data_IF_492062576468
#
_entry.id   IF_492062576468
#
_cell.length_a   1.000
_cell.length_b   1.000
_cell.length_c   1.000
_cell.angle_alpha   90.00
_cell.angle_beta   90.00
_cell.angle_gamma   90.00
#
_symmetry.space_group_name_H-M   'P 1'
#
loop_
_entity.id
_entity.type
_entity.pdbx_description
1 polymer ?
#
# COMPACT_ATOMS: atom_id res chain seq x y z
N UNK A 1 -26.50 -10.91 5.86
CA UNK A 1 -25.68 -11.06 5.20
C UNK A 1 -24.86 -9.40 5.63
N UNK A 2 -23.55 -9.39 5.86
CA UNK A 2 -22.63 -8.82 4.98
C UNK A 2 -22.85 -8.14 3.65
N UNK A 3 -23.56 -6.97 3.47
CA UNK A 3 -23.07 -6.00 2.29
C UNK A 3 -21.72 -5.40 1.70
N UNK A 4 -20.97 -5.36 2.75
CA UNK A 4 -19.91 -4.41 2.94
C UNK A 4 -19.00 -5.46 3.82
N UNK A 5 -17.69 -5.46 2.96
CA UNK A 5 -16.68 -6.09 3.11
C UNK A 5 -15.19 -5.33 4.17
N UNK A 6 -14.97 -6.11 5.33
CA UNK A 6 -14.07 -5.50 6.56
C UNK A 6 -13.22 -4.28 5.37
N UNK A 7 -13.20 -4.00 4.34
CA UNK A 7 -13.00 -2.59 3.75
C UNK A 7 -13.36 -1.57 3.28
N UNK A 8 -14.53 -1.82 3.69
CA UNK A 8 -15.68 -0.91 3.11
C UNK A 8 -16.10 -1.14 1.43
N UNK A 9 -15.60 -2.38 1.10
CA UNK A 9 -16.11 -2.48 -0.38
C UNK A 9 -17.77 -3.12 -0.37
N UNK A 10 -18.70 -2.70 -1.36
CA UNK A 10 -19.83 -3.69 -1.47
C UNK A 10 -19.62 -5.39 -1.93
N UNK A 11 -20.12 -5.98 -1.06
CA UNK A 11 -20.15 -6.98 -1.50
C UNK A 11 -21.24 -7.53 -2.82
N UNK A 12 -20.87 -7.87 -3.91
CA UNK A 12 -22.17 -8.07 -5.01
C UNK A 12 -22.20 -9.96 -4.94
N UNK A 13 -22.89 -10.68 -4.70
CA UNK A 13 -22.83 -12.09 -5.29
C UNK A 13 -23.04 -12.32 -6.60
N UNK A 14 -22.38 -13.12 -7.23
CA UNK A 14 -22.03 -13.65 -8.45
C UNK A 14 -23.94 -13.44 -9.01
N UNK A 15 -24.83 -14.34 -8.15
CA UNK A 15 -26.25 -14.54 -8.72
C UNK A 15 -26.75 -13.08 -9.46
N UNK A 16 -26.21 -11.93 -8.24
CA UNK A 16 -27.33 -10.86 -9.19
C UNK A 16 -26.70 -9.92 -10.25
N UNK A 17 -24.60 -10.28 -10.18
CA UNK A 17 -24.49 -9.57 -11.43
C UNK A 17 -23.06 -10.24 -12.34
N UNK A 18 -23.30 -11.54 -12.95
CA UNK A 18 -22.46 -12.13 -13.66
C UNK A 18 -21.41 -11.18 -14.23
N UNK A 19 -19.79 -10.96 -14.13
CA UNK A 19 -19.69 -9.82 -15.01
C UNK A 19 -18.85 -10.74 -16.18
N UNK A 20 -19.45 -9.74 -17.21
CA UNK A 20 -19.12 -10.19 -18.87
C UNK A 20 -18.56 -9.21 -19.21
N UNK A 21 -16.99 -9.45 -20.05
CA UNK A 21 -16.17 -8.68 -20.82
C UNK A 21 -16.03 -7.63 -20.47
N UNK A 22 -14.97 -7.42 -18.99
CA UNK A 22 -13.97 -6.79 -18.49
C UNK A 22 -12.36 -7.13 -18.23
N UNK A 23 -11.36 -6.11 -18.63
CA UNK A 23 -10.33 -6.32 -19.07
C UNK A 23 -9.78 -6.72 -17.42
N UNK A 24 -9.01 -7.92 -17.53
CA UNK A 24 -8.39 -8.04 -15.79
C UNK A 24 -7.23 -7.22 -16.02
N UNK A 25 -7.08 -6.58 -14.41
CA UNK A 25 -5.71 -5.68 -14.21
C UNK A 25 -4.97 -6.37 -13.23
N UNK A 26 -3.46 -6.08 -13.36
CA UNK A 26 -2.57 -6.18 -11.80
C UNK A 26 -2.39 -5.16 -11.10
N UNK A 27 -3.06 -3.74 -11.61
CA UNK A 27 -3.22 -2.60 -10.96
C UNK A 27 -4.01 -2.83 -9.48
N UNK A 28 -3.40 -2.95 -8.13
CA UNK A 28 -3.98 -2.78 -6.97
C UNK A 28 -3.53 -4.29 -5.91
N UNK A 29 -4.22 -4.19 -5.19
CA UNK A 29 -3.74 -5.31 -3.85
C UNK A 29 -4.94 -6.30 -4.25
N UNK A 30 -4.82 -7.56 -4.96
CA UNK A 30 -5.49 -8.70 -5.39
C UNK A 30 -6.61 -9.00 -4.00
N UNK A 31 -6.10 -8.96 -3.10
CA UNK A 31 -6.50 -9.71 -1.77
C UNK A 31 -7.26 -11.17 -1.81
N UNK A 32 -6.06 -11.98 -2.25
CA UNK A 32 -6.70 -13.57 -2.63
C UNK A 32 -7.65 -13.34 -3.86
N UNK A 33 -8.02 -12.17 -4.15
CA UNK A 33 -8.98 -12.31 -5.08
C UNK A 33 -8.42 -13.47 -5.99
N UNK A 34 -9.55 -14.42 -6.67
CA UNK A 34 -9.01 -14.74 -7.76
C UNK A 34 -8.36 -13.78 -9.29
N UNK A 35 -9.72 -12.93 -9.49
CA UNK A 35 -8.86 -12.20 -10.98
C UNK A 35 -9.27 -10.77 -9.82
N UNK A 36 -9.34 -9.72 -10.98
CA UNK A 36 -9.80 -8.50 -10.60
C UNK A 36 -9.69 -7.30 -11.82
N UNK A 37 -10.08 -6.58 -11.68
CA UNK A 37 -11.02 -5.58 -12.85
C UNK A 37 -10.60 -4.18 -12.71
N UNK A 38 -10.92 -3.37 -13.96
CA UNK A 38 -11.08 -1.68 -13.15
C UNK A 38 -11.73 -1.44 -14.40
N UNK A 39 -13.13 -0.94 -14.42
CA UNK A 39 -13.80 0.14 -15.24
C UNK A 39 -14.28 1.24 -14.85
N UNK A 40 -13.99 2.32 -15.54
CA UNK A 40 -13.49 3.88 -14.88
C UNK A 40 -12.64 3.70 -13.77
N UNK A 41 -13.82 4.50 -12.79
CA UNK A 41 -12.92 4.17 -11.17
C UNK A 41 -13.54 3.07 -10.08
N UNK A 42 -14.47 2.30 -11.17
CA UNK A 42 -14.75 1.08 -10.31
C UNK A 42 -13.57 0.45 -10.19
N UNK A 43 -13.28 -0.52 -8.66
CA UNK A 43 -12.01 -1.65 -9.02
C UNK A 43 -13.17 -2.95 -8.22
N UNK A 44 -12.76 -3.77 -8.82
CA UNK A 44 -13.75 -4.94 -8.73
C UNK A 44 -12.61 -5.71 -8.54
N UNK A 45 -12.95 -6.82 -7.35
CA UNK A 45 -12.24 -8.41 -7.17
C UNK A 45 -13.44 -9.54 -7.32
N UNK A 46 -12.95 -10.41 -7.84
CA UNK A 46 -13.58 -11.78 -8.11
C UNK A 46 -13.22 -13.01 -7.32
N UNK A 47 -14.35 -13.46 -6.23
CA UNK A 47 -14.00 -14.07 -5.13
C UNK A 47 -14.95 -15.82 -5.85
N UNK A 48 -14.69 -16.46 -5.79
CA UNK A 48 -15.21 -18.07 -5.87
C UNK A 48 -17.32 -17.79 -6.14
N UNK A 49 -17.95 -16.72 -5.19
CA UNK A 49 -18.76 -16.67 -5.04
C UNK A 49 -19.44 -15.24 -5.18
N UNK A 50 -18.61 -14.47 -4.95
CA UNK A 50 -18.92 -12.99 -4.98
C UNK A 50 -18.13 -12.07 -5.34
N UNK A 51 -18.02 -10.78 -5.90
CA UNK A 51 -17.53 -9.88 -6.02
C UNK A 51 -17.44 -8.73 -5.29
N UNK A 52 -16.18 -8.21 -4.53
CA UNK A 52 -15.97 -7.05 -3.66
C UNK A 52 -15.62 -6.08 -4.68
N UNK A 53 -16.22 -4.86 -4.69
CA UNK A 53 -16.79 -3.47 -5.37
C UNK A 53 -16.22 -2.02 -4.68
N UNK A 54 -14.90 -1.52 -4.72
CA UNK A 54 -15.09 -0.12 -4.65
C UNK A 54 -15.09 0.76 -5.52
N UNK A 55 -15.55 1.92 -5.52
CA UNK A 55 -14.91 3.07 -6.55
C UNK A 55 -13.98 4.06 -5.96
N UNK A 56 -12.56 3.63 -6.71
CA UNK A 56 -11.70 5.09 -6.65
C UNK A 56 -11.94 6.35 -6.94
N UNK A 57 -11.66 7.53 -6.34
CA UNK A 57 -11.89 8.84 -6.37
C UNK A 57 -10.87 9.16 -7.94
N UNK A 58 -10.14 8.57 -7.92
CA UNK A 58 -8.74 8.62 -9.05
C UNK A 58 -8.55 7.41 -9.78
N UNK A 59 -8.85 7.06 -11.40
CA UNK A 59 -8.35 6.01 -11.94
C UNK A 59 -6.51 5.98 -11.84
N UNK A 60 -6.25 5.07 -11.08
CA UNK A 60 -4.93 4.97 -11.52
C UNK A 60 -4.13 4.76 -12.44
N UNK A 61 -4.86 3.92 -13.47
CA UNK A 61 -4.33 4.00 -15.06
C UNK A 61 -4.30 5.38 -15.40
N UNK A 62 -4.94 6.49 -15.10
CA UNK A 62 -5.05 7.80 -15.68
C UNK A 62 -4.09 8.65 -15.00
N UNK A 63 -4.37 9.03 -14.07
CA UNK A 63 -3.50 9.61 -12.62
C UNK A 63 -3.10 8.97 -11.85
N UNK A 64 -2.06 7.79 -12.06
CA UNK A 64 -1.01 6.86 -10.64
C UNK A 64 -1.02 8.04 -9.45
N UNK A 65 -0.57 9.19 -9.67
CA UNK A 65 -0.03 10.09 -8.52
C UNK A 65 -1.40 10.64 -7.72
N UNK A 66 -2.22 11.25 -8.23
CA UNK A 66 -3.76 11.82 -7.69
C UNK A 66 -4.46 10.62 -7.23
N UNK A 67 -4.35 9.68 -7.67
CA UNK A 67 -5.03 8.34 -6.55
C UNK A 67 -4.42 7.89 -5.55
N UNK A 68 -2.68 8.10 -5.32
CA UNK A 68 -1.89 7.68 -4.05
C UNK A 68 -2.31 8.94 -3.11
N UNK A 69 -2.77 10.12 -3.61
CA UNK A 69 -3.42 11.25 -2.78
C UNK A 69 -4.62 11.19 -2.57
N UNK A 70 -5.32 11.12 -3.19
CA UNK A 70 -6.63 10.95 -2.89
C UNK A 70 -7.77 9.46 -2.34
N UNK A 71 -6.90 8.83 -2.71
CA UNK A 71 -7.62 7.30 -2.30
C UNK A 71 -6.69 6.20 -1.30
N UNK A 72 -5.21 6.76 -1.57
CA UNK A 72 -4.08 6.06 -0.43
C UNK A 72 -3.57 6.79 0.01
N UNK A 73 -3.38 7.83 1.09
CA UNK A 73 -2.57 9.10 1.44
C UNK A 73 -1.97 8.25 2.55
N UNK A 74 -2.15 7.38 3.19
CA UNK A 74 -1.47 6.58 4.10
C UNK A 74 0.09 6.05 3.33
N UNK A 75 -0.15 5.56 2.15
CA UNK A 75 1.21 4.82 2.09
C UNK A 75 2.19 6.63 1.68
N UNK A 76 1.82 7.97 1.48
CA UNK A 76 2.26 8.90 1.25
C UNK A 76 3.21 8.86 3.16
N UNK A 77 2.23 9.16 3.96
CA UNK A 77 2.65 9.30 5.08
C UNK A 77 3.76 8.18 5.28
N UNK A 78 3.24 6.92 5.15
CA UNK A 78 4.14 6.19 5.41
C UNK A 78 5.49 5.72 4.68
N UNK A 79 5.57 6.14 3.68
CA UNK A 79 6.59 6.77 2.73
C UNK A 79 7.68 7.30 3.17
N UNK A 80 7.22 8.66 3.37
CA UNK A 80 7.69 10.10 3.95
C UNK A 80 8.78 9.36 5.25
N UNK A 81 8.03 8.77 6.41
CA UNK A 81 8.56 8.62 7.60
C UNK A 81 9.35 7.49 7.28
N UNK A 82 9.27 6.59 6.27
CA UNK A 82 10.48 5.53 5.84
C UNK A 82 11.55 6.01 5.42
N UNK A 83 12.04 7.25 4.44
CA UNK A 83 12.60 7.74 3.75
C UNK A 83 13.28 8.40 5.29
N UNK A 84 12.47 9.02 5.96
CA UNK A 84 12.73 9.92 6.95
C UNK A 84 14.17 9.04 8.08
N UNK A 85 13.31 8.15 8.45
CA UNK A 85 13.50 7.08 9.18
C UNK A 85 15.26 6.23 8.91
N UNK A 86 14.58 5.78 7.48
CA UNK A 86 15.59 4.89 7.21
C UNK A 86 17.14 6.11 7.06
N UNK A 87 17.04 7.41 6.54
CA UNK A 87 18.57 8.43 6.56
C UNK A 87 19.20 8.37 7.20
N UNK A 88 18.06 8.81 8.40
CA UNK A 88 18.74 9.27 9.90
C UNK A 88 19.66 8.00 10.41
N UNK A 89 18.60 6.95 9.87
CA UNK A 89 19.41 5.90 10.85
C UNK A 89 20.97 5.28 10.02
N UNK A 90 20.70 5.32 8.50
CA UNK A 90 21.97 5.12 7.75
C UNK A 90 22.96 6.03 7.81
N UNK A 91 22.64 7.68 7.74
CA UNK A 91 23.79 8.42 8.46
C UNK A 91 24.24 8.08 9.84
N UNK A 92 23.64 7.54 10.62
CA UNK A 92 23.80 7.27 12.09
C UNK A 92 24.74 6.24 12.02
N UNK A 93 24.85 4.80 11.16
CA UNK A 93 25.32 3.75 10.83
C UNK A 93 26.84 4.03 10.30
N UNK A 94 26.63 4.79 9.12
CA UNK A 94 28.11 5.25 8.56
C UNK A 94 28.87 5.97 9.61
N UNK A 95 28.85 7.18 10.10
CA UNK A 95 29.49 8.17 11.00
C UNK A 95 30.23 6.84 12.36
N UNK A 96 29.35 6.30 12.62
CA UNK A 96 29.73 5.30 13.75
C UNK A 96 30.91 4.23 13.16
N UNK A 97 30.43 3.63 11.70
CA UNK A 97 30.89 2.81 11.01
C UNK A 97 32.93 3.21 10.44
N UNK A 98 32.74 4.72 10.41
CA UNK A 98 33.61 5.72 9.91
C UNK A 98 34.08 5.67 11.37
N UNK A 99 33.94 6.19 12.50
CA UNK A 99 34.90 6.53 13.40
C UNK A 99 35.37 5.25 14.15
N UNK A 100 34.58 3.95 14.20
CA UNK A 100 35.47 2.63 14.05
C UNK A 100 36.97 2.15 13.17
N UNK A 101 37.06 3.51 12.39
CA UNK A 101 38.35 2.80 11.36
C UNK A 101 38.17 1.63 9.82
N UNK A 102 36.73 1.72 9.84
CA UNK A 102 36.06 1.02 8.54
C UNK A 102 36.26 1.52 7.50
N UNK A 103 36.67 0.96 5.85
CA UNK A 103 36.41 1.46 5.23
C UNK A 103 35.52 2.15 4.50
N UNK A 104 35.54 3.20 3.31
CA UNK A 104 34.48 3.61 3.38
C UNK A 104 33.32 2.49 2.68
N UNK A 105 34.11 1.63 1.89
CA UNK A 105 33.04 0.97 1.18
C UNK A 105 32.26 0.02 1.95
N UNK A 106 32.68 0.01 3.41
CA UNK A 106 31.97 -1.16 4.19
C UNK A 106 30.90 -0.32 4.48
N UNK A 107 31.48 0.51 5.34
CA UNK A 107 30.43 1.69 5.98
C UNK A 107 29.08 1.59 5.11
N UNK A 108 29.46 2.11 3.92
CA UNK A 108 28.45 2.91 2.69
C UNK A 108 27.37 1.64 2.70
N UNK A 109 28.34 0.24 3.09
CA UNK A 109 26.93 -1.05 2.09
C UNK A 109 26.10 -1.28 3.84
N UNK A 110 26.86 -1.07 5.28
CA UNK A 110 26.63 -1.19 6.27
C UNK A 110 25.43 -0.28 6.90
N UNK A 111 25.63 1.24 6.14
CA UNK A 111 24.62 2.35 6.25
C UNK A 111 23.49 2.08 5.88
N UNK A 112 23.36 1.78 4.17
CA UNK A 112 22.47 1.40 3.11
C UNK A 112 21.33 0.36 3.98
N UNK A 113 21.92 -0.80 4.23
CA UNK A 113 20.90 -1.82 4.78
C UNK A 113 20.43 -1.16 5.92
N UNK A 114 20.95 -1.12 6.87
CA UNK A 114 20.60 -0.41 8.36
C UNK A 114 19.41 0.47 7.74
N UNK A 115 19.68 1.51 6.98
CA UNK A 115 18.55 2.48 6.88
C UNK A 115 17.14 1.57 6.17
N UNK A 116 17.44 1.10 4.99
CA UNK A 116 16.43 0.15 4.40
C UNK A 116 16.14 -0.46 5.09
N UNK A 117 16.32 -1.36 6.05
CA UNK A 117 15.47 -2.09 6.89
C UNK A 117 14.45 -1.38 8.25
N UNK A 118 15.49 -0.45 8.60
CA UNK A 118 14.71 0.53 9.75
C UNK A 118 14.06 1.47 9.01
N UNK A 119 13.76 2.10 7.72
CA UNK A 119 12.34 2.37 6.65
C UNK A 119 11.54 1.90 6.98
N UNK A 120 11.74 0.23 5.97
CA UNK A 120 10.85 -0.85 5.86
C UNK A 120 10.03 -0.94 6.99
N UNK A 121 10.52 -0.93 7.99
CA UNK A 121 9.87 -1.65 9.94
C UNK A 121 9.53 -0.68 9.52
N UNK A 122 9.82 1.18 9.55
CA UNK A 122 9.14 2.04 9.62
C UNK A 122 7.53 2.07 8.82
N UNK A 123 7.83 2.39 7.79
CA UNK A 123 7.09 1.74 6.97
C UNK A 123 5.52 1.59 6.96
N UNK A 124 5.95 -0.29 7.60
CA UNK A 124 4.99 -1.00 7.43
C UNK A 124 4.39 -0.68 9.23
N UNK A 125 4.77 0.07 9.68
CA UNK A 125 4.14 0.28 11.14
C UNK A 125 3.27 1.73 11.05
N UNK A 126 4.06 2.65 10.38
CA UNK A 126 3.28 4.02 9.93
C UNK A 126 1.52 3.55 9.02
N UNK A 127 1.96 2.58 7.76
CA UNK A 127 0.54 2.13 7.49
C UNK A 127 -0.72 1.36 8.55
N UNK A 128 -0.01 0.49 9.47
CA UNK A 128 -0.49 -0.20 10.49
C UNK A 128 -1.53 0.64 10.89
N UNK A 129 -0.51 1.98 11.85
CA UNK A 129 -1.36 3.09 12.32
C UNK A 129 -2.39 3.70 11.21
N UNK A 130 -2.05 4.46 10.28
CA UNK A 130 -2.81 5.54 9.92
C UNK A 130 -4.40 4.15 9.34
N UNK A 131 -4.08 2.97 9.24
CA UNK A 131 -5.33 2.52 8.26
C UNK A 131 -6.53 2.31 10.07
N UNK A 132 -5.96 1.61 11.39
CA UNK A 132 -6.29 2.27 12.55
C UNK A 132 -6.89 2.93 12.60
N UNK A 133 -6.16 4.10 12.57
CA UNK A 133 -7.48 5.39 12.62
C UNK A 133 -7.97 5.76 11.56
N UNK A 134 -7.55 5.48 10.55
CA UNK A 134 -8.81 5.81 9.42
C UNK A 134 -10.33 4.51 10.04
N UNK A 135 -9.87 3.74 10.29
CA UNK A 135 -11.30 2.54 10.58
C UNK A 135 -11.86 3.34 12.17
N UNK A 136 -11.28 3.78 13.09
CA UNK A 136 -11.93 4.77 14.30
C UNK A 136 -12.98 5.91 14.16
N UNK A 137 -12.62 6.38 12.76
CA UNK A 137 -13.15 7.60 12.32
C UNK A 137 -14.88 7.54 11.27
N UNK A 138 -14.66 6.14 11.28
CA UNK A 138 -16.01 5.12 10.29
C UNK A 138 -17.14 4.86 11.72
N UNK A 139 -16.37 3.96 12.27
CA UNK A 139 -17.16 3.38 13.42
C UNK A 139 -18.16 5.05 14.64
#
# INVERSE_FOLDING_TARGET
MEFIDGDGNIIVPKAVRPIVDLEETILGSKKNANKQYRHGNLHIREYDSHYTVHNDKVDPRQDPIGHLLADAPEYVVASLAAAIVGKEVGVRVYKNKRKQGKDVRDSIIDAVAAGVMAGSATGKIAVMVAKSIKKRQVD
#
